data_IF_737248771764
#
_entry.id   IF_737248771764
#
_cell.length_a   1.000
_cell.length_b   1.000
_cell.length_c   1.000
_cell.angle_alpha   90.00
_cell.angle_beta   90.00
_cell.angle_gamma   90.00
#
_symmetry.space_group_name_H-M   'P 1'
#
loop_
_entity.id
_entity.type
_entity.pdbx_description
1 polymer ?
#
# COMPACT_ATOMS: atom_id res chain seq x y z
N UNK A 1 10.91 -31.94 13.70
CA UNK A 1 10.68 -31.98 12.18
C UNK A 1 9.79 -31.59 11.91
N UNK A 2 9.48 -30.84 11.13
CA UNK A 2 8.19 -30.88 10.97
C UNK A 2 8.13 -30.65 9.46
N UNK A 3 6.95 -31.05 8.92
CA UNK A 3 6.70 -31.92 7.56
C UNK A 3 6.50 -30.65 6.37
N UNK A 4 6.75 -29.38 6.85
CA UNK A 4 7.05 -28.04 5.55
C UNK A 4 8.67 -27.56 6.05
N UNK A 5 9.19 -28.48 6.84
CA UNK A 5 10.72 -28.07 6.84
C UNK A 5 11.36 -28.53 6.10
N UNK A 6 11.27 -29.75 5.88
CA UNK A 6 11.47 -31.10 4.42
C UNK A 6 10.76 -30.73 3.08
N UNK A 7 10.39 -30.51 2.83
CA UNK A 7 9.63 -29.49 2.09
C UNK A 7 10.55 -28.41 1.59
N UNK A 8 10.76 -27.19 2.39
CA UNK A 8 11.39 -25.51 2.05
C UNK A 8 13.07 -26.37 1.75
N UNK A 9 13.55 -26.89 2.96
CA UNK A 9 14.83 -27.65 2.66
C UNK A 9 15.10 -27.35 0.91
N UNK A 10 14.49 -28.42 -0.07
CA UNK A 10 14.41 -28.59 -0.93
C UNK A 10 14.36 -27.38 -2.02
N UNK A 11 13.68 -26.12 -1.36
CA UNK A 11 13.34 -24.97 -2.12
C UNK A 11 14.72 -24.25 -2.62
N UNK A 12 15.26 -24.04 -1.45
CA UNK A 12 16.34 -22.82 -0.78
C UNK A 12 17.39 -23.39 -0.36
N UNK A 13 18.83 -23.33 -0.62
CA UNK A 13 19.92 -23.78 0.30
C UNK A 13 20.24 -23.16 1.64
N UNK A 14 19.55 -21.36 1.61
CA UNK A 14 19.82 -20.74 2.97
C UNK A 14 18.29 -20.62 3.77
N UNK A 15 17.77 -21.94 3.25
CA UNK A 15 16.41 -21.68 4.23
C UNK A 15 16.55 -21.52 5.69
N UNK A 16 16.06 -21.27 6.75
CA UNK A 16 16.28 -20.98 8.31
C UNK A 16 15.20 -21.39 8.68
N UNK A 17 14.13 -21.54 8.32
CA UNK A 17 12.90 -21.97 9.38
C UNK A 17 11.89 -21.37 8.47
N UNK A 18 10.63 -21.86 9.58
CA UNK A 18 9.36 -21.37 9.17
C UNK A 18 8.68 -21.00 10.29
N UNK A 19 7.43 -20.20 10.71
CA UNK A 19 6.29 -20.26 11.34
C UNK A 19 5.01 -20.07 11.06
N UNK A 20 4.16 -21.28 11.80
CA UNK A 20 2.68 -21.27 11.26
C UNK A 20 2.15 -20.12 12.11
N UNK A 21 1.24 -19.57 12.30
CA UNK A 21 0.16 -18.58 12.73
C UNK A 21 -1.05 -18.96 11.95
N UNK A 22 -1.51 -19.06 13.44
CA UNK A 22 -3.03 -19.88 13.28
C UNK A 22 -3.99 -18.32 13.82
N UNK A 23 -4.30 -18.14 12.61
CA UNK A 23 -5.55 -16.44 12.93
C UNK A 23 -7.03 -17.34 13.51
N UNK A 24 -7.48 -16.36 14.45
CA UNK A 24 -8.58 -17.33 14.98
C UNK A 24 -9.86 -17.22 13.86
N UNK A 25 -10.70 -17.79 14.03
CA UNK A 25 -12.00 -17.00 12.95
C UNK A 25 -12.41 -15.47 12.72
N UNK A 26 -12.29 -15.52 11.15
CA UNK A 26 -12.67 -14.13 11.02
C UNK A 26 -14.38 -13.44 11.16
N UNK A 27 -14.92 -12.45 10.78
CA UNK A 27 -15.94 -12.60 10.62
C UNK A 27 -16.45 -12.84 9.49
N UNK A 28 -15.53 -13.39 8.35
CA UNK A 28 -16.15 -14.13 6.94
C UNK A 28 -15.83 -15.52 7.29
N UNK A 29 -14.36 -16.16 8.11
CA UNK A 29 -14.48 -17.01 7.95
C UNK A 29 -14.72 -18.25 9.55
N UNK A 30 -15.12 -19.07 9.02
CA UNK A 30 -16.13 -19.91 10.47
C UNK A 30 -15.05 -20.55 10.88
N UNK A 31 -13.47 -20.92 10.11
CA UNK A 31 -12.72 -22.13 10.84
C UNK A 31 -11.50 -21.11 10.60
N UNK A 32 -10.23 -21.43 11.75
CA UNK A 32 -9.18 -20.70 11.82
C UNK A 32 -8.59 -20.61 10.48
N UNK A 33 -7.55 -19.97 10.37
CA UNK A 33 -6.71 -19.73 8.88
C UNK A 33 -5.27 -19.63 9.43
N UNK A 34 -4.74 -21.12 8.57
CA UNK A 34 -2.73 -21.01 8.69
C UNK A 34 -2.49 -19.94 7.80
N UNK A 35 -1.16 -19.27 8.30
CA UNK A 35 -0.73 -18.73 7.67
C UNK A 35 1.18 -19.02 7.87
N UNK A 36 2.24 -19.49 7.05
CA UNK A 36 2.89 -19.98 7.07
C UNK A 36 3.99 -18.67 6.67
N UNK A 37 4.83 -18.21 7.64
CA UNK A 37 6.27 -17.23 7.62
C UNK A 37 7.56 -18.50 7.13
N UNK A 38 7.77 -17.98 5.66
CA UNK A 38 9.35 -18.93 5.82
C UNK A 38 10.22 -17.90 5.57
N UNK A 39 11.58 -18.26 6.35
CA UNK A 39 12.33 -17.69 6.05
C UNK A 39 14.03 -18.05 5.64
N UNK A 40 14.58 -17.12 5.21
CA UNK A 40 15.95 -17.67 4.25
C UNK A 40 17.11 -16.19 5.58
N UNK A 41 18.46 -16.63 5.02
CA UNK A 41 19.32 -16.38 5.89
C UNK A 41 20.37 -15.27 4.95
N UNK A 42 19.60 -15.06 3.42
CA UNK A 42 19.87 -14.47 2.32
C UNK A 42 18.68 -13.25 2.16
N UNK A 43 19.45 -12.26 1.26
CA UNK A 43 18.70 -11.64 0.18
C UNK A 43 18.50 -12.42 -1.21
N UNK A 44 17.12 -11.80 -1.30
CA UNK A 44 16.92 -12.63 -2.51
C UNK A 44 16.93 -12.00 -3.83
N UNK A 45 16.94 -12.44 -5.05
CA UNK A 45 17.04 -12.43 -6.30
C UNK A 45 15.57 -12.50 -6.89
N UNK A 46 15.38 -11.56 -7.81
CA UNK A 46 13.78 -11.68 -8.16
C UNK A 46 14.07 -13.15 -9.00
N UNK A 47 14.42 -13.99 -9.74
CA UNK A 47 14.54 -15.45 -9.78
C UNK A 47 13.58 -15.96 -8.92
N UNK A 48 14.70 -16.09 -7.67
CA UNK A 48 14.65 -16.91 -6.36
C UNK A 48 13.20 -16.81 -5.69
N UNK A 49 12.50 -15.64 -5.81
CA UNK A 49 11.36 -14.64 -5.48
C UNK A 49 10.52 -15.54 -6.03
N UNK A 50 10.54 -15.87 -7.73
CA UNK A 50 9.48 -16.34 -8.72
C UNK A 50 9.55 -17.77 -8.05
N UNK A 51 10.91 -18.60 -7.94
CA UNK A 51 10.86 -20.02 -7.51
C UNK A 51 10.32 -20.38 -6.62
N UNK A 52 10.41 -19.11 -5.34
CA UNK A 52 9.86 -19.63 -3.98
C UNK A 52 8.18 -19.34 -4.14
N UNK A 53 6.99 -18.59 -5.12
CA UNK A 53 5.99 -18.62 -5.20
C UNK A 53 5.01 -20.11 -5.75
N UNK A 54 6.11 -19.92 -7.21
CA UNK A 54 5.76 -21.41 -7.84
C UNK A 54 6.15 -22.52 -7.44
N UNK A 55 7.25 -22.60 -6.68
CA UNK A 55 7.36 -23.81 -5.25
C UNK A 55 6.38 -23.77 -4.24
N UNK A 56 5.77 -22.88 -3.87
CA UNK A 56 4.29 -22.80 -2.89
C UNK A 56 3.06 -23.13 -3.31
N UNK A 57 2.89 -22.65 -4.81
CA UNK A 57 1.87 -23.07 -5.78
C UNK A 57 1.72 -24.17 -6.00
N UNK A 58 2.81 -25.16 -6.41
CA UNK A 58 2.92 -26.62 -6.36
C UNK A 58 2.84 -27.33 -5.80
N UNK A 59 3.09 -26.88 -4.89
CA UNK A 59 2.77 -27.50 -3.27
C UNK A 59 1.58 -27.63 -2.47
N UNK A 60 0.98 -26.65 -2.70
CA UNK A 60 -0.27 -26.27 -2.14
C UNK A 60 -0.24 -25.93 -1.29
N UNK A 61 1.44 -25.16 -1.07
CA UNK A 61 1.22 -24.36 0.78
C UNK A 61 0.37 -23.21 0.65
N UNK A 62 -1.08 -23.08 1.41
CA UNK A 62 -1.59 -22.00 1.82
C UNK A 62 -1.09 -21.00 2.47
N UNK A 63 -0.98 -19.59 1.66
CA UNK A 63 -0.82 -18.52 2.60
C UNK A 63 0.98 -18.31 3.25
N UNK A 64 1.19 -18.83 1.98
CA UNK A 64 2.74 -18.68 2.41
C UNK A 64 3.42 -17.15 2.00
N UNK A 65 4.62 -16.75 3.25
CA UNK A 65 4.53 -15.72 2.88
C UNK A 65 6.02 -15.48 3.52
N UNK A 66 7.41 -15.28 2.10
CA UNK A 66 8.47 -15.47 2.72
C UNK A 66 9.47 -13.68 3.01
N UNK A 67 9.80 -13.83 4.33
CA UNK A 67 10.90 -12.96 4.75
C UNK A 67 12.17 -13.09 4.84
N UNK A 68 13.10 -12.12 4.11
CA UNK A 68 14.65 -12.50 4.07
C UNK A 68 15.01 -11.65 5.11
N UNK A 69 16.42 -11.37 5.95
CA UNK A 69 16.73 -10.32 7.02
C UNK A 69 16.45 -9.06 6.68
N UNK A 70 16.47 -8.22 5.77
CA UNK A 70 16.21 -7.10 6.27
C UNK A 70 14.69 -6.81 5.60
N UNK A 71 13.68 -7.59 5.39
CA UNK A 71 12.62 -7.28 5.33
C UNK A 71 11.30 -7.52 6.70
N UNK A 72 12.43 -8.37 7.40
CA UNK A 72 12.24 -8.81 8.80
C UNK A 72 12.43 -7.98 9.79
N UNK A 73 13.67 -7.33 9.38
CA UNK A 73 14.43 -6.08 9.90
C UNK A 73 13.12 -4.68 10.04
N UNK A 74 13.12 -4.48 9.02
CA UNK A 74 11.85 -3.58 8.34
C UNK A 74 10.37 -3.66 9.11
N UNK A 75 10.29 -4.98 9.27
CA UNK A 75 8.95 -5.17 10.71
C UNK A 75 9.22 -4.57 11.82
N UNK A 76 10.77 -4.57 12.86
CA UNK A 76 10.39 -3.94 13.33
C UNK A 76 9.80 -2.69 13.63
N UNK A 77 9.86 -1.83 12.77
CA UNK A 77 9.16 -0.44 12.74
C UNK A 77 7.89 -0.47 12.16
N UNK A 78 7.88 -1.10 10.99
CA UNK A 78 6.89 -0.85 9.99
C UNK A 78 5.76 -1.89 10.66
N UNK A 79 5.88 -2.89 11.22
CA UNK A 79 4.90 -4.05 11.61
C UNK A 79 5.31 -4.76 12.98
N UNK A 80 5.69 -3.93 13.70
CA UNK A 80 6.37 -3.72 15.03
C UNK A 80 5.63 -5.73 16.08
N UNK A 81 4.35 -5.56 15.55
CA UNK A 81 3.58 -6.75 16.25
C UNK A 81 3.74 -7.85 15.97
N UNK A 82 4.29 -7.70 14.50
CA UNK A 82 4.74 -9.19 13.46
C UNK A 82 5.46 -9.47 14.50
N UNK A 83 6.75 -8.63 13.80
CA UNK A 83 8.46 -8.83 14.69
C UNK A 83 8.22 -9.32 15.65
N UNK A 84 7.78 -8.89 17.10
CA UNK A 84 7.84 -9.21 18.03
C UNK A 84 7.13 -10.79 18.42
N UNK A 85 5.88 -10.84 17.56
CA UNK A 85 5.67 -12.24 17.59
C UNK A 85 6.20 -13.39 17.04
N UNK A 86 7.65 -12.73 15.81
CA UNK A 86 8.24 -14.11 15.38
C UNK A 86 9.77 -13.99 15.93
N UNK A 87 10.15 -13.16 16.97
CA UNK A 87 11.83 -12.89 17.51
C UNK A 87 11.01 -13.74 18.83
N UNK A 88 10.23 -13.81 19.57
CA UNK A 88 9.65 -14.30 20.79
C UNK A 88 9.05 -15.80 20.52
N UNK A 89 9.05 -16.10 19.38
CA UNK A 89 8.73 -17.42 18.93
C UNK A 89 9.54 -18.36 19.43
N UNK A 90 9.63 -19.05 20.52
CA UNK A 90 10.45 -20.39 21.72
C UNK A 90 9.59 -21.69 20.86
N UNK A 91 9.17 -21.61 19.92
CA UNK A 91 8.23 -23.11 19.64
C UNK A 91 8.95 -23.66 18.63
N UNK A 92 10.38 -23.49 18.08
CA UNK A 92 10.87 -24.04 17.15
C UNK A 92 12.41 -24.22 18.13
N UNK A 93 12.93 -25.96 17.76
CA UNK A 93 13.78 -26.52 18.66
C UNK A 93 15.00 -26.21 17.30
N UNK A 94 14.82 -25.69 16.34
CA UNK A 94 15.95 -25.29 15.52
C UNK A 94 17.07 -24.26 15.48
N UNK A 95 18.41 -24.63 15.78
CA UNK A 95 19.14 -23.72 16.65
C UNK A 95 19.28 -22.97 15.54
N UNK A 96 19.59 -22.86 14.13
CA UNK A 96 19.79 -22.26 13.21
C UNK A 96 18.45 -21.01 13.10
N UNK A 97 17.77 -21.75 13.00
CA UNK A 97 16.15 -20.85 13.38
C UNK A 97 16.78 -19.57 14.11
N UNK A 98 16.98 -19.93 15.36
CA UNK A 98 17.20 -19.32 16.43
C UNK A 98 18.16 -18.26 16.96
N UNK A 99 19.12 -18.96 16.45
CA UNK A 99 20.68 -17.82 16.18
C UNK A 99 20.31 -16.96 14.44
N UNK A 100 19.14 -16.80 13.76
CA UNK A 100 19.08 -16.67 12.56
C UNK A 100 18.11 -15.42 13.66
N UNK A 101 16.93 -16.01 14.08
CA UNK A 101 16.19 -14.92 14.64
C UNK A 101 16.95 -13.73 16.12
N UNK A 102 17.91 -14.43 16.58
CA UNK A 102 18.47 -13.35 17.76
C UNK A 102 19.47 -12.52 17.03
N UNK A 103 20.10 -12.80 15.75
CA UNK A 103 21.02 -12.09 15.29
C UNK A 103 20.34 -10.49 14.30
N UNK A 104 19.05 -10.82 14.31
CA UNK A 104 18.37 -9.74 13.75
C UNK A 104 17.75 -8.71 15.19
N UNK A 105 18.91 -7.93 15.02
CA UNK A 105 18.71 -6.83 16.17
C UNK A 105 17.46 -6.25 15.33
N UNK A 106 16.62 -5.25 16.04
CA UNK A 106 15.62 -4.06 15.50
C UNK A 106 16.09 -3.26 15.43
N UNK A 107 16.03 -2.81 13.70
CA UNK A 107 15.83 -1.29 13.71
C UNK A 107 16.17 -0.36 14.33
N UNK A 108 17.05 1.00 14.33
CA UNK A 108 15.66 2.27 14.90
C UNK A 108 15.44 3.06 13.77
N UNK A 109 15.11 3.55 14.00
CA UNK A 109 14.60 5.05 12.47
C UNK A 109 15.17 5.77 13.29
N UNK A 110 16.25 6.45 12.29
CA UNK A 110 17.65 7.14 12.63
C UNK A 110 17.15 8.92 13.07
N UNK A 111 15.62 8.85 13.03
CA UNK A 111 15.33 10.20 13.07
C UNK A 111 14.92 10.57 14.77
N UNK A 112 15.53 10.86 15.30
CA UNK A 112 14.92 11.69 16.58
C UNK A 112 13.71 12.18 17.12
N UNK A 113 13.21 10.96 17.58
CA UNK A 113 11.47 10.53 18.25
C UNK A 113 11.73 10.06 18.94
N UNK A 114 11.43 10.91 19.89
CA UNK A 114 11.44 10.99 21.75
C UNK A 114 9.78 10.31 22.39
N UNK A 115 9.03 9.46 20.80
CA UNK A 115 7.92 9.11 21.31
C UNK A 115 8.01 7.68 21.72
N UNK A 116 7.76 6.57 22.63
CA UNK A 116 7.88 5.62 22.82
C UNK A 116 7.59 4.23 21.50
N UNK A 117 8.89 4.21 21.04
CA UNK A 117 8.83 3.30 20.00
C UNK A 117 8.04 2.80 19.16
N UNK A 118 7.01 2.03 20.26
CA UNK A 118 6.62 0.63 20.13
C UNK A 118 4.84 0.92 19.57
N UNK A 119 4.56 1.87 20.67
CA UNK A 119 2.86 2.67 20.03
C UNK A 119 2.79 3.26 19.25
N UNK A 120 3.84 4.68 19.13
CA UNK A 120 3.96 5.14 17.46
C UNK A 120 3.99 4.39 16.71
N UNK A 121 5.03 3.45 15.81
CA UNK A 121 5.34 2.43 15.13
C UNK A 121 3.74 1.55 14.89
N UNK A 122 3.13 1.10 16.32
CA UNK A 122 1.40 0.07 15.60
C UNK A 122 0.68 1.28 14.97
N UNK A 123 0.85 2.50 15.81
CA UNK A 123 -0.35 3.23 15.60
C UNK A 123 -0.24 3.71 13.79
N UNK A 124 1.43 4.08 13.38
CA UNK A 124 1.83 3.85 11.76
C UNK A 124 1.29 3.34 10.68
N UNK A 125 1.32 1.82 11.67
CA UNK A 125 1.16 0.73 10.39
C UNK A 125 -0.72 0.65 10.68
N UNK A 126 -1.39 0.83 11.47
CA UNK A 126 -3.16 1.10 11.41
C UNK A 126 -3.32 2.37 10.62
N UNK A 127 -2.29 3.49 10.31
CA UNK A 127 -3.01 4.56 9.93
C UNK A 127 -2.75 4.45 8.59
N UNK A 128 -1.36 3.40 7.80
CA UNK A 128 -1.26 2.93 6.60
C UNK A 128 -1.95 2.02 5.86
N UNK A 129 -2.38 1.18 7.29
CA UNK A 129 -3.93 0.14 6.83
C UNK A 129 -5.03 0.77 6.63
N UNK A 130 -5.44 1.26 7.06
CA UNK A 130 -6.73 2.12 6.88
C UNK A 130 -6.55 3.25 5.64
N UNK A 131 -5.73 3.75 5.88
CA UNK A 131 -5.50 4.89 4.93
C UNK A 131 -5.68 4.55 3.47
N UNK A 132 -4.76 3.37 3.27
CA UNK A 132 -4.53 2.47 1.63
C UNK A 132 -5.67 1.68 1.97
N UNK A 133 -6.56 1.22 2.34
CA UNK A 133 -8.17 1.17 2.25
C UNK A 133 -8.84 1.69 1.95
N UNK A 134 -9.17 2.85 2.57
CA UNK A 134 -10.13 3.94 2.70
C UNK A 134 -10.02 5.01 1.31
N UNK A 135 -8.90 5.28 0.83
CA UNK A 135 -8.81 6.29 0.31
C UNK A 135 -9.12 5.84 -1.60
N UNK A 136 -9.78 4.75 -1.75
CA UNK A 136 -10.28 4.16 -2.99
C UNK A 136 -11.61 3.78 -2.90
N UNK A 137 -12.05 4.21 -1.99
CA UNK A 137 -14.06 4.58 -2.14
C UNK A 137 -14.68 5.00 -2.52
N UNK A 138 -14.22 6.22 -3.19
CA UNK A 138 -15.04 6.86 -3.66
C UNK A 138 -15.03 6.56 -5.40
N UNK A 139 -13.24 6.14 -5.59
CA UNK A 139 -13.10 5.76 -7.00
C UNK A 139 -13.98 4.62 -7.43
N UNK A 140 -13.87 3.94 -6.38
CA UNK A 140 -15.03 2.06 -6.35
C UNK A 140 -16.50 2.97 -6.87
N UNK A 141 -17.22 4.09 -5.99
CA UNK A 141 -18.38 4.19 -6.06
C UNK A 141 -18.42 4.84 -7.73
N UNK A 142 -17.47 6.13 -7.88
CA UNK A 142 -18.03 6.38 -8.92
C UNK A 142 -17.60 6.13 -10.42
N UNK A 143 -16.34 4.95 -10.13
CA UNK A 143 -16.14 4.53 -11.84
C UNK A 143 -16.49 3.41 -11.88
N UNK A 144 -17.33 2.76 -11.01
CA UNK A 144 -18.56 1.61 -10.53
C UNK A 144 -16.99 0.11 -10.31
N UNK A 145 -16.28 0.89 -10.19
CA UNK A 145 -14.72 -0.28 -9.88
C UNK A 145 -14.63 -0.92 -8.48
N UNK A 146 -16.02 -1.95 -8.21
CA UNK A 146 -16.29 -2.62 -6.97
C UNK A 146 -16.60 -3.65 -7.62
N UNK A 147 -16.36 -4.58 -6.44
CA UNK A 147 -17.28 -6.13 -6.38
C UNK A 147 -17.23 -6.87 -4.97
N UNK A 148 -17.77 -7.87 -4.96
CA UNK A 148 -18.22 -8.36 -3.23
C UNK A 148 -16.66 -8.48 -3.29
N UNK A 149 -15.46 -8.83 -3.29
CA UNK A 149 -14.24 -9.01 -3.05
C UNK A 149 -14.12 -7.33 -2.52
N UNK A 150 -14.30 -6.36 -3.24
CA UNK A 150 -13.58 -5.26 -2.46
C UNK A 150 -14.30 -4.79 -1.32
N UNK A 151 -15.42 -5.31 -1.33
CA UNK A 151 -16.32 -4.94 0.04
C UNK A 151 -15.66 -5.44 1.31
N UNK A 152 -15.19 -7.46 1.00
CA UNK A 152 -15.23 -7.99 1.91
C UNK A 152 -13.28 -7.58 2.07
N UNK A 153 -12.86 -7.11 1.34
CA UNK A 153 -11.62 -6.51 1.30
C UNK A 153 -11.76 -5.06 2.86
N UNK A 154 -12.38 -4.51 2.58
CA UNK A 154 -12.51 -3.31 3.42
C UNK A 154 -12.97 -3.72 4.78
N UNK A 155 -13.73 -4.85 4.55
CA UNK A 155 -14.31 -4.89 6.50
C UNK A 155 -13.08 -6.03 7.01
N UNK A 156 -12.27 -6.66 5.94
CA UNK A 156 -11.56 -8.11 7.14
C UNK A 156 -10.27 -5.97 7.00
N UNK A 157 -10.00 -5.36 6.74
CA UNK A 157 -9.05 -4.05 7.04
C UNK A 157 -10.11 -3.52 7.98
N UNK A 158 -11.27 -3.21 8.17
CA UNK A 158 -12.03 -2.38 9.35
C UNK A 158 -11.60 -3.77 10.71
N UNK A 159 -11.78 -4.90 10.61
CA UNK A 159 -11.56 -5.78 11.81
C UNK A 159 -10.08 -6.28 11.88
N UNK A 160 -9.43 -6.18 11.35
CA UNK A 160 -8.28 -6.54 11.60
C UNK A 160 -7.49 -5.11 12.43
N UNK A 161 -8.36 -3.55 11.93
CA UNK A 161 -7.64 -2.75 12.96
C UNK A 161 -8.82 -2.20 14.73
N UNK A 162 -10.16 -3.33 14.36
CA UNK A 162 -10.52 -3.98 15.95
C UNK A 162 -9.57 -4.33 16.65
N UNK A 163 -8.92 -5.27 15.75
CA UNK A 163 -8.43 -6.91 16.92
C UNK A 163 -7.22 -6.48 17.75
N UNK A 164 -6.54 -5.31 16.43
CA UNK A 164 -5.30 -4.73 16.95
C UNK A 164 -5.31 -3.72 18.07
N UNK A 165 -6.09 -2.95 17.80
CA UNK A 165 -7.12 -1.62 18.55
C UNK A 165 -7.14 -1.81 19.98
N UNK A 166 -8.35 -3.23 20.44
CA UNK A 166 -8.45 -3.54 21.46
C UNK A 166 -7.52 -4.51 22.35
N UNK A 167 -6.32 -5.30 21.20
CA UNK A 167 -5.03 -6.19 22.01
C UNK A 167 -3.87 -4.80 22.71
N UNK A 168 -3.84 -3.83 22.20
CA UNK A 168 -2.98 -2.58 22.48
C UNK A 168 -3.80 -1.49 23.44
N UNK A 169 -4.77 -2.03 23.84
CA UNK A 169 -5.30 -1.18 24.74
C UNK A 169 -5.76 0.72 23.98
N UNK A 170 -5.92 0.61 22.99
CA UNK A 170 -6.79 1.52 22.05
C UNK A 170 -7.99 2.09 22.53
N UNK A 171 -8.50 2.98 23.73
CA UNK A 171 -9.92 2.63 24.06
C UNK A 171 -10.76 3.60 22.63
N UNK A 172 -10.07 4.64 22.60
CA UNK A 172 -11.09 5.68 21.72
C UNK A 172 -11.67 4.71 20.39
N UNK A 173 -10.43 3.54 19.80
CA UNK A 173 -10.69 2.42 18.93
C UNK A 173 -11.91 1.70 19.31
N UNK A 174 -11.52 1.22 20.58
CA UNK A 174 -12.54 0.62 21.23
C UNK A 174 -14.28 0.76 21.40
N UNK A 175 -14.13 2.21 21.44
CA UNK A 175 -15.37 2.95 21.25
C UNK A 175 -16.02 2.95 20.47
N UNK A 176 -15.68 2.54 19.45
CA UNK A 176 -16.04 2.76 18.34
C UNK A 176 -16.93 1.59 17.75
N UNK A 177 -16.83 0.30 18.52
CA UNK A 177 -17.03 -1.39 17.94
C UNK A 177 -17.03 -1.55 17.03
N UNK A 178 -15.86 -1.41 16.30
CA UNK A 178 -15.53 -1.63 14.91
C UNK A 178 -16.20 -3.33 14.63
N UNK A 179 -16.37 -4.12 15.15
CA UNK A 179 -16.43 -5.58 14.82
C UNK A 179 -18.19 -5.77 14.69
N UNK A 180 -18.79 -4.96 15.74
CA UNK A 180 -20.45 -4.58 15.50
C UNK A 180 -20.71 -3.86 13.85
N UNK A 181 -19.88 -3.10 14.07
CA UNK A 181 -19.87 -2.53 12.65
C UNK A 181 -19.40 -3.10 11.36
N UNK A 182 -18.66 -4.04 11.44
CA UNK A 182 -18.96 -4.84 10.45
C UNK A 182 -19.61 -6.13 9.98
N UNK A 183 -20.02 -6.68 11.20
CA UNK A 183 -21.10 -7.66 11.29
C UNK A 183 -22.15 -6.82 10.24
N UNK A 184 -22.32 -5.83 11.11
CA UNK A 184 -24.42 -5.13 10.48
C UNK A 184 -24.20 -5.36 9.05
N UNK A 185 -22.38 -4.71 8.50
CA UNK A 185 -22.06 -4.34 7.26
C UNK A 185 -21.93 -5.37 6.07
N UNK A 186 -21.81 -6.71 7.08
CA UNK A 186 -21.80 -7.91 6.32
C UNK A 186 -22.79 -8.35 5.60
N UNK A 187 -24.05 -7.81 6.72
CA UNK A 187 -25.17 -8.66 6.24
C UNK A 187 -25.79 -7.62 4.38
N UNK A 188 -25.22 -6.48 4.57
CA UNK A 188 -25.18 -5.46 3.40
C UNK A 188 -24.83 -5.84 2.20
N UNK A 189 -23.62 -6.79 2.06
CA UNK A 189 -22.76 -6.97 0.87
C UNK A 189 -23.44 -7.64 -0.34
N UNK A 190 -24.79 -8.76 -0.32
CA UNK A 190 -24.92 -8.67 -1.73
C UNK A 190 -26.83 -7.50 -1.80
N UNK A 191 -26.90 -7.21 -0.74
CA UNK A 191 -28.35 -6.61 -0.88
C UNK A 191 -28.10 -4.78 -0.89
N UNK A 192 -27.18 -4.22 -0.37
CA UNK A 192 -27.33 -3.03 -1.05
C UNK A 192 -25.61 -2.48 -1.00
N UNK A 193 -24.74 -2.83 -2.08
CA UNK A 193 -23.03 -3.16 -1.77
C UNK A 193 -23.03 -1.29 -2.06
N UNK A 194 -23.57 -0.39 -2.66
CA UNK A 194 -24.31 1.07 -2.89
C UNK A 194 -23.63 1.53 -1.63
N UNK A 195 -24.94 1.58 -0.87
CA UNK A 195 -25.31 2.13 0.55
C UNK A 195 -23.90 1.96 1.59
N UNK A 196 -23.49 0.38 1.39
CA UNK A 196 -22.34 0.05 2.09
C UNK A 196 -20.95 0.88 1.90
N UNK A 197 -20.73 1.28 0.62
CA UNK A 197 -19.40 1.99 0.08
C UNK A 197 -19.47 2.88 0.52
N UNK A 198 -20.68 3.50 0.53
CA UNK A 198 -21.21 5.18 1.36
C UNK A 198 -20.38 4.95 2.76
N UNK A 199 -21.25 4.00 3.72
CA UNK A 199 -21.31 3.60 4.80
C UNK A 199 -19.54 3.45 5.56
N UNK A 200 -19.01 2.75 4.54
CA UNK A 200 -17.23 2.29 4.63
C UNK A 200 -16.92 3.45 4.46
N UNK A 201 -17.17 4.38 3.29
CA UNK A 201 -16.51 5.60 3.46
C UNK A 201 -16.39 6.30 4.84
N UNK A 202 -17.77 6.94 5.49
CA UNK A 202 -17.80 7.80 6.25
C UNK A 202 -17.00 6.86 7.72
N UNK A 203 -16.90 5.68 7.73
CA UNK A 203 -16.33 4.52 8.79
C UNK A 203 -15.04 4.33 9.02
N UNK A 204 -14.64 4.29 7.57
CA UNK A 204 -13.14 4.60 7.44
C UNK A 204 -12.24 6.17 8.19
N UNK A 205 -13.41 7.09 7.76
CA UNK A 205 -12.98 8.41 8.47
C UNK A 205 -12.91 8.42 9.66
N UNK A 206 -13.71 7.83 10.66
CA UNK A 206 -13.92 8.32 11.93
C UNK A 206 -12.81 7.34 12.36
N UNK A 207 -12.24 6.01 12.14
CA UNK A 207 -11.46 5.40 12.32
C UNK A 207 -10.15 6.45 12.24
N UNK A 208 -9.77 7.49 11.13
CA UNK A 208 -8.74 7.22 10.97
C UNK A 208 -8.25 8.90 11.46
N UNK A 209 -9.20 9.22 12.40
CA UNK A 209 -9.62 10.95 12.81
C UNK A 209 -9.01 10.17 14.12
N UNK A 210 -9.46 9.11 14.80
CA UNK A 210 -8.79 8.71 16.03
C UNK A 210 -7.50 8.32 15.94
N UNK A 211 -6.79 7.84 14.88
CA UNK A 211 -5.38 7.25 14.34
C UNK A 211 -4.65 8.37 14.40
N UNK A 212 -5.12 10.21 13.68
CA UNK A 212 -4.24 11.03 13.02
C UNK A 212 -4.57 12.03 14.47
N UNK A 213 -4.92 11.87 15.72
CA UNK A 213 -4.95 12.92 16.39
C UNK A 213 -3.88 13.64 17.29
N UNK A 214 -2.69 12.88 16.81
CA UNK A 214 -1.35 13.12 17.56
C UNK A 214 -0.22 13.79 16.41
N UNK A 215 -0.66 14.02 15.21
CA UNK A 215 -0.08 14.47 14.07
C UNK A 215 -0.18 15.66 13.86
N UNK A 216 1.02 16.30 14.44
CA UNK A 216 1.58 17.47 14.47
C UNK A 216 1.51 18.13 12.67
N UNK A 217 1.49 19.76 12.08
CA UNK A 217 1.30 19.27 11.30
C UNK A 217 1.36 21.03 11.01
N UNK A 218 1.87 21.95 10.15
CA UNK A 218 1.27 23.29 9.60
C UNK A 218 -0.02 23.18 9.13
N UNK A 219 -1.48 24.21 9.18
CA UNK A 219 -2.28 24.44 8.93
C UNK A 219 -1.85 25.43 7.43
N UNK A 220 -2.19 25.53 6.37
CA UNK A 220 -1.80 26.04 4.96
C UNK A 220 -3.04 26.46 4.20
N UNK A 221 -3.47 27.61 3.94
CA UNK A 221 -4.36 27.76 3.08
C UNK A 221 -4.08 27.33 1.28
N UNK A 222 -4.98 27.01 0.61
CA UNK A 222 -5.06 26.74 -0.47
C UNK A 222 -5.85 27.69 -1.26
N UNK A 223 -5.76 28.64 -1.91
CA UNK A 223 -7.06 29.43 -2.65
C UNK A 223 -6.86 28.90 -4.89
N UNK A 224 -7.88 29.29 -5.29
CA UNK A 224 -8.33 28.98 -6.75
C UNK A 224 -6.69 29.13 -7.48
N UNK A 225 -6.26 28.69 -7.94
CA UNK A 225 -5.13 28.93 -8.50
C UNK A 225 -5.81 29.83 -10.09
N UNK A 226 -4.96 31.20 -10.20
CA UNK A 226 -4.94 31.81 -11.63
C UNK A 226 -4.81 31.35 -12.72
N UNK A 227 -4.95 30.72 -13.39
CA UNK A 227 -5.27 29.77 -14.75
C UNK A 227 -4.91 30.66 -16.38
N UNK A 228 -3.81 30.50 -16.75
CA UNK A 228 -3.75 30.85 -18.28
C UNK A 228 -4.70 30.23 -19.33
N UNK A 229 -5.20 30.53 -20.57
CA UNK A 229 -6.15 30.11 -21.36
C UNK A 229 -5.79 28.64 -21.88
N UNK A 230 -4.83 28.17 -22.26
CA UNK A 230 -4.29 26.65 -22.25
C UNK A 230 -5.02 26.01 -20.95
N UNK A 231 -4.72 26.18 -20.23
CA UNK A 231 -4.63 25.58 -18.67
C UNK A 231 -6.93 25.82 -18.37
N UNK A 232 -7.53 26.72 -18.94
CA UNK A 232 -8.52 27.05 -18.87
C UNK A 232 -9.38 26.06 -19.88
N UNK A 233 -8.91 25.53 -20.89
CA UNK A 233 -9.50 25.12 -21.89
C UNK A 233 -8.90 23.43 -21.77
N UNK A 234 -7.72 23.42 -20.71
CA UNK A 234 -7.14 21.68 -20.21
C UNK A 234 -8.10 21.71 -19.22
N UNK A 235 -8.55 22.50 -18.54
CA UNK A 235 -9.48 22.11 -17.14
C UNK A 235 -10.88 22.18 -17.30
N UNK A 236 -11.52 22.69 -18.34
CA UNK A 236 -12.71 23.15 -18.37
C UNK A 236 -13.83 22.37 -17.50
N UNK A 237 -13.77 21.39 -17.41
CA UNK A 237 -14.51 20.31 -17.26
C UNK A 237 -15.24 20.53 -15.69
N UNK A 238 -13.93 21.61 -15.20
CA UNK A 238 -15.06 22.18 -13.73
C UNK A 238 -16.30 22.82 -14.25
N UNK A 239 -16.63 23.21 -15.26
CA UNK A 239 -18.35 23.95 -15.49
C UNK A 239 -19.11 22.48 -15.27
N UNK A 240 -18.92 21.73 -15.31
CA UNK A 240 -19.50 20.41 -15.49
C UNK A 240 -19.95 19.70 -13.87
N UNK A 241 -18.32 19.96 -13.14
CA UNK A 241 -18.88 19.60 -11.95
C UNK A 241 -19.16 20.62 -11.19
N UNK A 242 -19.73 21.58 -11.21
CA UNK A 242 -19.99 22.89 -10.74
C UNK A 242 -21.72 22.67 -11.01
N UNK A 243 -21.92 22.58 -12.45
CA UNK A 243 -23.51 22.26 -12.65
C UNK A 243 -23.76 21.03 -12.24
N UNK A 244 -23.18 20.03 -12.14
CA UNK A 244 -23.24 18.27 -11.17
C UNK A 244 -23.52 18.60 -9.82
N UNK A 245 -22.92 19.19 -9.08
CA UNK A 245 -23.02 19.54 -7.94
C UNK A 245 -23.38 20.42 -7.14
N UNK A 246 -23.60 21.61 -7.68
CA UNK A 246 -24.19 22.92 -7.37
C UNK A 246 -23.64 23.41 -6.20
N UNK A 247 -24.38 23.90 -5.67
CA UNK A 247 -24.28 24.82 -4.42
C UNK A 247 -23.58 23.65 -2.97
N UNK A 248 -23.66 22.15 -3.32
CA UNK A 248 -22.72 21.36 -2.77
C UNK A 248 -21.08 21.51 -2.89
N UNK A 249 -20.66 21.85 -3.85
CA UNK A 249 -19.29 21.97 -4.07
C UNK A 249 -18.53 23.09 -3.48
N UNK A 250 -16.97 22.60 -2.58
CA UNK A 250 -16.99 23.69 -1.74
C UNK A 250 -15.16 24.14 -2.61
N UNK A 251 -14.69 23.31 -3.19
CA UNK A 251 -13.65 23.10 -3.39
C UNK A 251 -13.46 21.73 -5.23
N UNK A 252 -12.24 22.22 -5.60
CA UNK A 252 -11.65 20.65 -6.66
C UNK A 252 -10.28 21.12 -6.53
N UNK A 253 -9.49 20.68 -5.75
CA UNK A 253 -8.20 20.22 -6.26
C UNK A 253 -7.28 19.24 -7.68
N UNK A 254 -6.80 19.67 -8.29
CA UNK A 254 -5.81 18.56 -9.42
C UNK A 254 -4.58 18.53 -9.03
N UNK A 255 -4.38 17.05 -8.93
CA UNK A 255 -2.98 17.01 -8.47
C UNK A 255 -2.40 15.44 -9.80
N UNK A 256 -1.13 15.49 -9.63
CA UNK A 256 -0.51 14.24 -9.85
C UNK A 256 -0.30 14.41 -11.75
N UNK A 257 -0.20 13.66 -12.92
CA UNK A 257 0.66 14.31 -13.88
C UNK A 257 -0.29 15.06 -14.82
N UNK A 258 -1.17 15.35 -14.31
CA UNK A 258 -1.90 16.12 -15.37
C UNK A 258 -1.90 17.39 -14.63
N UNK A 259 -0.98 17.91 -13.60
CA UNK A 259 -0.42 18.97 -13.19
C UNK A 259 1.04 19.33 -13.46
N UNK A 260 1.77 18.22 -13.77
CA UNK A 260 3.01 18.49 -13.89
C UNK A 260 3.50 17.86 -15.40
N UNK A 261 3.26 17.40 -16.57
CA UNK A 261 3.42 16.80 -17.40
C UNK A 261 2.92 17.50 -18.33
N UNK A 262 2.55 17.60 -19.92
CA UNK A 262 2.21 17.78 -21.27
C UNK A 262 1.48 16.70 -21.29
N UNK A 263 1.89 15.17 -20.93
CA UNK A 263 1.33 14.16 -21.69
C UNK A 263 0.71 13.32 -20.37
N UNK A 264 -0.54 12.87 -20.35
CA UNK A 264 -0.63 12.23 -19.03
C UNK A 264 -2.04 11.07 -19.48
N UNK A 265 -2.48 10.47 -18.52
CA UNK A 265 -3.03 9.66 -18.57
C UNK A 265 -4.67 9.58 -17.99
N UNK A 266 -5.25 10.48 -17.01
CA UNK A 266 -6.25 10.58 -16.66
C UNK A 266 -6.27 12.13 -15.51
N UNK A 267 -7.32 12.70 -15.45
CA UNK A 267 -7.30 13.73 -14.23
C UNK A 267 -7.29 13.39 -13.05
N UNK A 268 -6.16 13.23 -11.90
CA UNK A 268 -6.43 12.93 -10.79
C UNK A 268 -7.39 14.24 -9.82
N UNK A 269 -8.52 13.60 -9.13
CA UNK A 269 -8.83 14.86 -8.72
C UNK A 269 -9.28 14.38 -7.43
N UNK A 270 -9.33 15.77 -6.40
CA UNK A 270 -10.15 15.71 -4.94
C UNK A 270 -11.38 16.70 -4.92
N UNK A 271 -12.45 16.74 -4.81
CA UNK A 271 -13.58 17.39 -4.90
C UNK A 271 -13.69 16.99 -3.17
N UNK A 272 -14.01 18.61 -2.86
CA UNK A 272 -14.77 18.60 -1.08
C UNK A 272 -15.87 19.64 -0.96
N UNK A 273 -16.81 18.75 -0.23
CA UNK A 273 -18.15 19.20 -0.75
C UNK A 273 -18.54 19.57 0.62
N UNK A 274 -20.14 19.93 0.58
CA UNK A 274 -20.56 20.03 2.58
C UNK A 274 -21.52 18.76 2.27
N UNK A 275 -22.22 18.30 1.52
CA UNK A 275 -22.54 16.66 1.85
C UNK A 275 -21.98 15.35 1.27
N UNK A 276 -21.12 15.03 1.95
CA UNK A 276 -20.15 13.57 0.82
C UNK A 276 -21.01 12.56 0.06
N UNK A 277 -22.55 12.48 1.21
CA UNK A 277 -23.41 11.75 0.66
C UNK A 277 -24.43 12.17 -0.58
N UNK A 278 -25.05 12.90 -0.15
CA UNK A 278 -25.22 13.84 -2.15
C UNK A 278 -24.53 13.55 -2.94
N UNK A 279 -23.05 14.47 -2.63
CA UNK A 279 -22.02 13.81 -4.06
C UNK A 279 -21.80 12.70 -4.43
N UNK A 280 -21.63 11.95 -3.82
CA UNK A 280 -21.10 10.31 -4.11
C UNK A 280 -22.06 9.62 -4.64
N UNK A 281 -23.73 9.85 -4.32
CA UNK A 281 -24.56 9.59 -5.19
C UNK A 281 -24.83 9.75 -6.41
N UNK A 282 -24.40 11.32 -6.71
CA UNK A 282 -24.44 12.19 -8.13
C UNK A 282 -23.88 11.97 -8.58
N UNK A 283 -22.41 11.22 -8.44
CA UNK A 283 -21.63 10.95 -9.30
C UNK A 283 -21.20 9.37 -9.51
N UNK A 284 -22.10 8.93 -8.86
CA UNK A 284 -22.28 7.55 -8.88
C UNK A 284 -22.19 6.94 -10.11
N UNK A 285 -21.16 5.94 -10.22
CA UNK A 285 -21.11 5.57 -11.86
C UNK A 285 -21.51 6.01 -13.04
N UNK A 286 -20.74 7.12 -12.55
CA UNK A 286 -20.96 8.09 -13.53
C UNK A 286 -19.42 8.25 -14.55
N UNK A 287 -18.29 7.75 -14.50
CA UNK A 287 -17.17 7.02 -15.27
C UNK A 287 -16.91 8.44 -15.68
N UNK A 288 -16.78 9.86 -15.66
CA UNK A 288 -16.53 10.98 -15.81
C UNK A 288 -15.47 10.94 -16.82
N UNK A 289 -15.34 11.74 -18.18
CA UNK A 289 -14.12 12.02 -18.80
C UNK A 289 -14.16 12.82 -20.08
N UNK A 290 -12.67 13.73 -19.69
CA UNK A 290 -13.06 15.13 -20.17
C UNK A 290 -11.73 14.78 -21.31
N UNK A 291 -11.87 15.22 -22.97
CA UNK A 291 -10.66 14.84 -23.70
C UNK A 291 -10.69 13.50 -23.83
N UNK A 292 -11.42 12.92 -23.59
CA UNK A 292 -10.94 11.29 -23.78
C UNK A 292 -9.99 10.68 -22.57
N UNK A 293 -10.29 11.92 -21.52
CA UNK A 293 -9.22 11.26 -20.67
C UNK A 293 -10.15 11.17 -19.55
N UNK A 294 -9.97 9.84 -18.53
CA UNK A 294 -10.49 9.57 -17.33
C UNK A 294 -10.65 10.90 -16.16
N UNK A 295 -11.49 11.49 -15.45
CA UNK A 295 -11.49 11.77 -14.44
C UNK A 295 -11.23 10.81 -13.23
N UNK A 296 -10.54 10.91 -12.48
CA UNK A 296 -10.17 10.36 -11.17
C UNK A 296 -10.81 10.67 -10.02
N UNK A 297 -11.65 11.10 -9.47
CA UNK A 297 -12.64 11.66 -8.77
C UNK A 297 -12.35 10.82 -7.40
N UNK A 298 -11.87 11.80 -6.26
CA UNK A 298 -11.99 11.57 -5.04
C UNK A 298 -12.89 12.24 -4.52
N UNK A 299 -13.79 11.96 -3.61
CA UNK A 299 -14.81 12.99 -2.85
C UNK A 299 -14.68 13.06 -1.17
N UNK A 300 -14.73 13.92 -0.41
CA UNK A 300 -14.23 14.09 0.81
C UNK A 300 -15.70 15.19 1.47
N UNK A 301 -16.07 15.25 2.25
CA UNK A 301 -16.28 16.39 2.97
C UNK A 301 -14.93 17.29 3.69
N UNK A 302 -15.49 18.22 4.53
CA UNK A 302 -14.06 19.21 4.76
C UNK A 302 -13.36 17.92 6.39
N UNK A 303 -13.92 17.32 6.67
CA UNK A 303 -13.18 17.09 8.27
C UNK A 303 -12.62 16.01 7.36
N UNK A 304 -13.82 15.08 6.75
CA UNK A 304 -12.85 13.65 6.00
C UNK A 304 -11.48 13.87 4.97
N UNK A 305 -11.68 15.16 4.43
CA UNK A 305 -10.63 15.84 3.87
C UNK A 305 -9.14 16.03 4.37
N UNK A 306 -9.78 16.68 5.64
CA UNK A 306 -8.49 17.49 6.64
C UNK A 306 -7.80 15.84 7.11
N UNK A 307 -8.95 14.95 7.73
CA UNK A 307 -8.44 13.68 8.48
C UNK A 307 -7.42 12.93 6.97
N UNK A 308 -7.49 12.56 5.93
CA UNK A 308 -7.13 11.91 5.07
C UNK A 308 -5.81 12.76 4.70
N UNK A 309 -5.65 13.65 4.78
CA UNK A 309 -4.78 14.49 4.19
C UNK A 309 -3.51 14.48 5.28
N UNK A 310 -4.28 14.58 6.62
CA UNK A 310 -3.06 14.25 7.37
C UNK A 310 -2.50 13.18 7.42
N UNK A 311 -2.87 12.21 6.89
CA UNK A 311 -2.98 10.31 6.73
C UNK A 311 -1.80 9.92 5.38
N UNK A 312 -1.77 11.10 4.31
CA UNK A 312 -1.15 11.09 2.97
C UNK A 312 0.31 11.23 3.19
N UNK A 313 0.26 10.59 2.22
CA UNK A 313 1.82 10.35 2.43
C UNK A 313 2.48 11.40 1.09
N UNK A 314 1.73 12.66 0.49
CA UNK A 314 2.29 14.11 0.13
C UNK A 314 1.82 14.86 0.59
N UNK A 315 2.58 16.15 0.14
CA UNK A 315 1.86 17.61 0.58
C UNK A 315 0.90 18.04 -0.48
N UNK A 316 -0.40 17.97 -0.27
CA UNK A 316 -0.68 18.41 -1.83
C UNK A 316 -0.32 19.90 -1.82
N UNK A 317 0.08 21.02 -0.83
CA UNK A 317 0.25 22.39 -1.05
C UNK A 317 1.16 22.53 -1.85
N UNK A 318 2.32 21.39 -2.14
CA UNK A 318 3.55 22.03 -2.98
C UNK A 318 3.84 21.21 -4.40
N UNK A 319 2.42 20.54 -5.00
CA UNK A 319 2.34 19.78 -6.01
C UNK A 319 1.00 20.08 -6.35
N UNK A 320 -0.47 20.33 -5.58
CA UNK A 320 -1.64 20.54 -6.52
C UNK A 320 -2.00 21.90 -6.93
N UNK A 321 -2.91 21.74 -7.58
CA UNK A 321 -3.53 22.78 -8.00
C UNK A 321 -4.92 23.44 -7.62
N UNK A 322 -5.65 24.56 -6.49
CA UNK A 322 -6.94 24.60 -6.74
C UNK A 322 -7.47 25.10 -7.41
N UNK A 323 -8.67 24.35 -8.72
CA UNK A 323 -9.13 25.00 -9.67
C UNK A 323 -10.81 25.38 -9.54
N UNK A 324 -10.86 25.31 -7.98
CA UNK A 324 -12.35 26.35 -8.02
C UNK A 324 -12.34 26.01 -6.01
N UNK A 325 -12.63 27.47 -5.48
CA UNK A 325 -12.80 27.43 -4.46
C UNK A 325 -11.54 27.97 -3.50
N UNK A 326 -11.99 27.78 -2.00
CA UNK A 326 -10.33 27.43 -1.80
C UNK A 326 -10.59 26.01 -0.17
N UNK A 327 -9.48 25.60 0.46
CA UNK A 327 -9.57 24.76 1.18
C UNK A 327 -8.03 24.95 2.18
N UNK A 328 -8.43 24.30 3.39
CA UNK A 328 -7.05 24.04 4.62
C UNK A 328 -6.57 22.54 4.18
N UNK A 329 -4.89 22.63 3.78
CA UNK A 329 -4.61 21.63 3.61
C UNK A 329 -3.44 21.41 4.72
N UNK A 330 -3.22 20.04 5.40
CA UNK A 330 -1.64 20.13 6.62
C UNK A 330 -0.98 20.00 5.50
N UNK A 331 0.28 20.73 6.10
CA UNK A 331 1.83 20.88 5.63
C UNK A 331 2.57 19.77 6.97
N UNK A 332 3.18 18.57 6.24
CA UNK A 332 4.08 17.70 7.39
C UNK A 332 5.22 17.94 6.78
N UNK A 333 6.30 17.75 8.04
CA UNK A 333 7.97 17.18 8.03
C UNK A 333 7.76 16.74 7.40
N UNK A 334 9.10 16.79 6.41
CA UNK A 334 9.64 15.20 5.25
C UNK A 334 9.94 14.41 5.85
N UNK A 335 10.40 14.48 6.86
CA UNK A 335 10.73 12.75 7.95
C UNK A 335 9.39 12.30 8.15
N UNK A 336 8.11 12.50 8.59
CA UNK A 336 7.09 12.47 8.66
C UNK A 336 6.15 11.54 7.35
N UNK A 337 6.50 12.43 6.53
CA UNK A 337 6.19 11.58 4.86
C UNK A 337 7.59 10.59 4.71
N UNK A 338 8.39 10.90 4.92
CA UNK A 338 9.50 9.64 4.65
C UNK A 338 8.73 8.00 4.92
N UNK A 339 8.92 8.55 6.71
CA UNK A 339 8.32 7.22 7.25
C UNK A 339 7.16 6.23 6.88
N UNK A 340 6.20 7.41 6.41
CA UNK A 340 4.75 6.97 6.20
C UNK A 340 4.96 6.56 5.31
N UNK A 341 5.60 6.89 4.37
CA UNK A 341 5.74 5.94 2.41
C UNK A 341 6.37 4.79 2.92
N UNK A 342 7.33 4.61 3.64
CA UNK A 342 8.18 3.44 3.96
C UNK A 342 7.04 2.75 4.30
N UNK A 343 5.87 3.03 5.59
CA UNK A 343 5.08 2.19 6.18
C UNK A 343 4.12 1.87 5.44
N UNK A 344 3.45 2.27 4.04
CA UNK A 344 2.75 1.77 2.66
C UNK A 344 3.37 1.00 2.08
N UNK A 345 4.86 1.35 1.63
CA UNK A 345 5.62 0.60 1.15
C UNK A 345 5.93 -1.32 1.37
N UNK A 346 5.39 -1.01 2.67
CA UNK A 346 5.55 -2.41 3.87
C UNK A 346 4.53 -2.72 3.61
N UNK A 347 3.17 -2.32 3.74
CA UNK A 347 1.65 -2.33 4.04
C UNK A 347 1.77 -3.29 2.33
N UNK A 348 1.92 -2.44 1.19
CA UNK A 348 1.61 -3.09 0.04
C UNK A 348 3.15 -4.11 -0.62
N UNK A 349 3.76 -4.67 -0.34
CA UNK A 349 4.74 -5.81 -0.02
C UNK A 349 4.31 -7.07 0.71
N UNK A 350 3.43 -6.75 1.95
CA UNK A 350 2.92 -8.14 2.60
C UNK A 350 1.58 -8.33 1.66
N UNK A 351 0.57 -6.96 0.87
CA UNK A 351 -0.28 -7.33 -0.11
C UNK A 351 0.47 -8.08 -1.32
N UNK A 352 1.39 -7.91 -2.06
CA UNK A 352 1.66 -8.21 -2.87
C UNK A 352 2.14 -10.02 -2.88
N UNK A 353 3.12 -10.15 -1.88
CA UNK A 353 3.15 -11.09 -1.84
C UNK A 353 1.96 -12.35 -0.82
N UNK A 354 0.80 -11.71 -0.67
CA UNK A 354 -0.12 -12.51 -0.12
C UNK A 354 -0.93 -13.08 -1.67
N UNK A 355 -0.78 -11.66 -2.58
CA UNK A 355 -1.52 -11.76 -3.95
C UNK A 355 -0.97 -13.07 -4.86
N UNK A 356 0.72 -13.22 -4.58
CA UNK A 356 1.90 -14.04 -5.60
C UNK A 356 1.31 -15.41 -4.57
N UNK A 357 1.27 -15.61 -3.42
CA UNK A 357 0.66 -16.80 -2.85
C UNK A 357 -0.41 -17.92 -3.60
N UNK A 358 -1.39 -16.61 -3.73
CA UNK A 358 -2.82 -16.74 -3.72
C UNK A 358 -3.18 -16.77 -5.73
N UNK A 359 -2.40 -16.28 -6.64
CA UNK A 359 -3.12 -16.09 -7.78
C UNK A 359 -4.09 -17.08 -8.55
N UNK A 360 -3.07 -18.20 -8.60
CA UNK A 360 -2.65 -19.50 -9.25
C UNK A 360 -4.51 -20.13 -8.35
N UNK A 361 -5.13 -19.62 -7.56
CA UNK A 361 -6.37 -20.06 -6.90
C UNK A 361 -7.49 -19.15 -6.87
N UNK A 362 -7.56 -17.95 -8.09
CA UNK A 362 -8.42 -16.98 -7.99
C UNK A 362 -9.38 -17.53 -8.89
N UNK A 363 -10.51 -17.15 -8.13
CA UNK A 363 -11.70 -17.25 -9.29
C UNK A 363 -12.69 -16.58 -9.51
N UNK A 364 -11.98 -15.31 -9.60
CA UNK A 364 -12.69 -13.79 -9.92
C UNK A 364 -13.08 -14.25 -11.77
N UNK A 365 -13.78 -13.37 -11.98
CA UNK A 365 -14.14 -13.41 -13.85
C UNK A 365 -12.37 -12.84 -13.88
N UNK A 366 -12.26 -12.92 -15.33
CA UNK A 366 -10.97 -12.80 -16.40
C UNK A 366 -10.56 -11.29 -16.43
N UNK A 367 -11.56 -10.29 -16.10
CA UNK A 367 -11.14 -9.39 -16.36
C UNK A 367 -11.06 -8.52 -15.02
N UNK A 368 -11.69 -8.83 -13.84
CA UNK A 368 -11.57 -8.36 -12.61
C UNK A 368 -10.49 -8.42 -12.43
N UNK A 369 -9.60 -10.21 -12.40
CA UNK A 369 -8.43 -10.93 -12.39
C UNK A 369 -7.36 -9.74 -12.93
N UNK A 370 -7.35 -9.14 -14.23
CA UNK A 370 -6.65 -8.99 -15.07
C UNK A 370 -6.60 -7.47 -14.29
N UNK A 371 -7.59 -6.58 -14.26
CA UNK A 371 -6.97 -5.58 -13.54
C UNK A 371 -6.68 -5.11 -12.15
N UNK A 372 -6.81 -6.38 -11.39
CA UNK A 372 -5.97 -5.94 -10.23
C UNK A 372 -4.99 -6.49 -10.10
N UNK A 373 -4.33 -7.69 -10.89
CA UNK A 373 -3.07 -7.93 -11.43
C UNK A 373 -2.22 -6.93 -11.83
N UNK A 374 -2.98 -6.02 -12.81
CA UNK A 374 -2.31 -5.02 -13.78
C UNK A 374 -1.48 -3.76 -12.84
N UNK A 375 -2.67 -3.21 -11.45
CA UNK A 375 -2.69 -3.04 -10.51
C UNK A 375 -1.55 -3.41 -9.69
N UNK A 376 -1.41 -3.97 -9.27
CA UNK A 376 -0.20 -4.55 -8.03
C UNK A 376 0.79 -5.02 -8.79
N UNK A 377 1.18 -4.70 -9.87
CA UNK A 377 1.96 -5.07 -10.97
C UNK A 377 2.78 -3.17 -11.11
N UNK A 378 2.25 -2.21 -10.93
CA UNK A 378 2.48 -0.94 -10.49
C UNK A 378 3.06 -0.59 -9.25
N UNK A 379 3.15 -0.92 -8.13
CA UNK A 379 3.07 -0.91 -6.79
C UNK A 379 4.53 -0.23 -6.66
N UNK A 380 5.49 -0.97 -7.09
CA UNK A 380 6.97 -1.24 -6.90
C UNK A 380 7.37 0.69 -7.36
N UNK A 381 6.59 1.23 -8.64
CA UNK A 381 6.51 2.75 -9.36
C UNK A 381 5.96 3.51 -7.66
N UNK A 382 4.80 2.94 -7.77
CA UNK A 382 4.01 3.99 -6.51
C UNK A 382 4.86 4.28 -5.55
N UNK A 383 5.49 2.94 -4.99
CA UNK A 383 6.39 3.53 -3.66
C UNK A 383 7.36 4.11 -3.77
N UNK A 384 8.45 3.95 -5.23
CA UNK A 384 9.22 4.73 -5.05
C UNK A 384 8.87 6.17 -5.47
N UNK A 385 7.32 6.64 -6.02
CA UNK A 385 7.21 8.03 -6.08
C UNK A 385 6.91 8.48 -5.21
N UNK A 386 6.29 7.86 -3.74
CA UNK A 386 5.93 8.23 -2.66
C UNK A 386 7.22 8.83 -2.14
N UNK A 387 8.28 8.20 -1.94
CA UNK A 387 9.59 8.17 -1.58
C UNK A 387 10.04 9.57 -1.68
N UNK A 388 10.11 9.44 -3.39
CA UNK A 388 11.25 10.25 -3.81
C UNK A 388 10.21 11.26 -3.58
N UNK A 389 9.00 11.89 -3.62
CA UNK A 389 8.45 12.74 -3.33
C UNK A 389 8.70 14.07 -2.07
N UNK A 390 8.66 12.63 -0.85
CA UNK A 390 9.08 13.70 0.31
C UNK A 390 10.39 14.01 0.09
N UNK A 391 11.60 14.47 -0.47
CA UNK A 391 12.11 14.84 -1.00
C UNK A 391 12.47 16.19 -2.11
N UNK A 392 11.14 16.70 -1.90
CA UNK A 392 11.32 17.78 -2.83
C UNK A 392 11.10 17.39 -4.49
N UNK A 393 11.43 16.28 -4.52
CA UNK A 393 11.71 15.97 -6.35
C UNK A 393 10.41 15.50 -6.65
N UNK A 394 10.04 15.48 -7.47
CA UNK A 394 8.49 14.88 -7.99
C UNK A 394 8.97 14.58 -9.72
N UNK A 395 9.73 13.00 -9.44
CA UNK A 395 10.00 12.27 -10.77
C UNK A 395 8.94 12.21 -11.81
N UNK A 396 9.06 12.38 -12.88
CA UNK A 396 8.33 12.31 -13.96
C UNK A 396 8.13 10.39 -14.14
N UNK A 397 6.87 10.18 -14.17
CA UNK A 397 6.56 8.56 -14.50
C UNK A 397 7.81 8.08 -15.58
N UNK A 398 7.85 8.51 -16.41
CA UNK A 398 9.21 8.39 -17.49
C UNK A 398 10.27 7.80 -16.77
N UNK A 399 10.83 9.08 -15.85
CA UNK A 399 12.01 8.91 -15.33
C UNK A 399 11.97 7.92 -14.46
N UNK A 400 11.30 7.46 -13.69
CA UNK A 400 10.85 6.70 -12.79
C UNK A 400 11.05 5.36 -13.30
N UNK A 401 10.35 5.21 -14.62
CA UNK A 401 10.19 3.81 -15.16
C UNK A 401 11.68 3.43 -16.15
N UNK A 402 11.99 4.64 -16.30
CA UNK A 402 13.72 4.33 -16.68
C UNK A 402 14.53 3.92 -15.55
N UNK A 403 14.65 4.51 -14.42
CA UNK A 403 15.32 3.87 -13.18
C UNK A 403 14.97 2.66 -12.82
N UNK A 404 13.16 2.09 -12.72
CA UNK A 404 13.14 0.99 -12.18
C UNK A 404 13.64 -0.36 -13.74
N UNK A 405 14.17 0.56 -15.18
CA UNK A 405 14.53 -0.68 -15.85
C UNK A 405 15.61 -0.79 -15.70
N UNK A 406 16.75 0.40 -15.46
CA UNK A 406 17.97 0.31 -15.40
C UNK A 406 18.89 -0.46 -14.28
N UNK A 407 17.81 0.16 -13.15
CA UNK A 407 18.50 -0.58 -11.96
C UNK A 407 17.54 -1.44 -11.07
N UNK A 408 16.44 -1.77 -11.81
CA UNK A 408 16.56 -3.16 -11.65
C UNK A 408 15.78 -4.40 -12.09
N UNK A 409 16.00 -4.01 -13.19
CA UNK A 409 15.68 -4.96 -14.54
C UNK A 409 14.09 -5.17 -14.41
N UNK A 410 13.17 -3.70 -13.89
CA UNK A 410 11.85 -4.30 -13.69
C UNK A 410 11.05 -3.25 -14.65
N UNK A 411 10.24 -3.80 -15.63
CA UNK A 411 9.38 -3.33 -16.60
C UNK A 411 7.83 -3.23 -16.38
N UNK A 412 6.85 -2.54 -16.07
CA UNK A 412 6.18 -2.51 -15.35
C UNK A 412 4.98 -2.82 -17.05
N UNK A 413 5.28 -2.36 -17.94
CA UNK A 413 4.30 -3.15 -19.15
C UNK A 413 4.96 -4.27 -19.59
N UNK A 414 5.78 -4.48 -19.62
CA UNK A 414 6.41 -6.17 -19.61
C UNK A 414 5.79 -7.00 -18.87
N UNK A 415 5.87 -6.72 -17.66
CA UNK A 415 5.46 -7.77 -16.44
C UNK A 415 3.96 -7.99 -16.81
N UNK A 416 2.69 -6.74 -16.84
CA UNK A 416 1.63 -6.60 -17.33
C UNK A 416 1.23 -7.58 -18.44
N UNK A 417 1.71 -7.53 -19.66
CA UNK A 417 1.98 -8.57 -20.72
C UNK A 417 1.90 -9.93 -20.37
N UNK A 418 2.76 -10.30 -19.67
CA UNK A 418 3.37 -11.65 -19.11
C UNK A 418 2.20 -12.41 -18.30
N UNK A 419 1.53 -11.05 -17.06
CA UNK A 419 0.36 -11.90 -16.59
C UNK A 419 -0.56 -11.58 -17.26
N UNK A 420 -1.24 -11.63 -18.57
CA UNK A 420 -1.80 -11.36 -19.65
C UNK A 420 -1.74 -12.61 -20.17
N UNK A 421 -0.39 -13.32 -20.40
CA UNK A 421 -0.08 -14.61 -20.94
C UNK A 421 0.19 -15.58 -20.21
N UNK A 422 -1.35 -15.71 -18.93
CA UNK A 422 -1.01 -16.56 -17.82
C UNK A 422 0.51 -17.00 -16.88
N UNK A 423 1.53 -15.40 -16.95
CA UNK A 423 2.41 -16.02 -16.11
C UNK A 423 2.22 -14.96 -15.51
N UNK A 424 1.03 -14.60 -14.54
CA UNK A 424 1.04 -13.79 -13.09
C UNK A 424 1.67 -14.39 -11.81
N UNK A 425 2.18 -15.33 -11.97
CA UNK A 425 3.31 -16.00 -10.51
C UNK A 425 4.19 -15.16 -10.60
N UNK A 426 4.81 -14.95 -11.59
CA UNK A 426 6.31 -14.73 -12.32
C UNK A 426 5.92 -12.90 -12.06
N UNK A 427 4.66 -12.46 -12.50
CA UNK A 427 4.75 -11.09 -12.76
C UNK A 427 4.53 -10.77 -11.11
N UNK A 428 4.32 -10.97 -10.33
CA UNK A 428 3.35 -10.67 -9.10
C UNK A 428 4.83 -10.70 -8.40
N UNK A 429 5.39 -11.98 -8.47
CA UNK A 429 6.81 -12.20 -7.68
C UNK A 429 7.95 -11.10 -8.01
N UNK A 430 8.05 -11.03 -9.38
CA UNK A 430 8.88 -9.55 -9.74
C UNK A 430 8.52 -8.34 -9.36
N UNK A 431 6.80 -7.94 -9.12
CA UNK A 431 6.60 -7.16 -8.15
C UNK A 431 6.84 -6.84 -6.86
N UNK A 432 6.68 -8.11 -6.22
CA UNK A 432 7.20 -8.70 -4.86
C UNK A 432 8.49 -7.68 -4.37
N UNK A 433 9.73 -8.38 -4.90
CA UNK A 433 10.98 -8.28 -5.13
C UNK A 433 11.41 -6.80 -5.35
N UNK A 434 11.00 -6.16 -6.62
CA UNK A 434 11.48 -4.85 -6.79
C UNK A 434 10.66 -3.98 -5.89
N UNK A 435 9.55 -3.90 -4.89
CA UNK A 435 9.06 -2.98 -3.95
C UNK A 435 10.21 -3.17 -2.49
N UNK A 436 10.62 -4.27 -2.55
CA UNK A 436 11.31 -4.21 -1.16
C UNK A 436 12.95 -3.44 -1.45
N UNK A 437 13.33 -3.78 -3.38
CA UNK A 437 14.52 -3.33 -3.44
C UNK A 437 14.32 -1.57 -3.42
N UNK A 438 13.31 -0.98 -4.21
CA UNK A 438 12.64 0.59 -3.84
C UNK A 438 13.20 1.00 -2.66
N UNK A 439 12.12 0.08 -1.27
CA UNK A 439 12.48 0.67 -0.28
C UNK A 439 14.18 0.98 0.32
N UNK A 440 14.76 -0.45 -0.07
CA UNK A 440 16.29 -0.20 0.17
C UNK A 440 16.96 0.34 -0.21
N UNK A 441 16.77 0.69 -1.58
CA UNK A 441 17.33 2.00 -2.42
C UNK A 441 17.88 2.76 -1.92
N UNK A 442 16.30 3.46 -1.48
CA UNK A 442 16.51 4.66 -0.34
C UNK A 442 16.38 4.70 0.76
N UNK A 443 16.75 3.97 1.64
CA UNK A 443 16.95 3.54 2.93
C UNK A 443 19.16 3.95 2.73
N UNK A 444 19.79 3.06 1.69
CA UNK A 444 21.06 3.43 1.77
C UNK A 444 21.24 4.73 1.17
N UNK A 445 20.53 5.31 0.43
CA UNK A 445 20.84 6.93 0.05
C UNK A 445 20.81 7.61 1.05
N UNK A 446 19.98 7.30 1.84
CA UNK A 446 19.50 8.44 2.99
C UNK A 446 19.44 8.25 4.56
N UNK A 447 19.96 6.70 4.73
CA UNK A 447 19.93 6.22 6.23
C UNK A 447 18.82 6.48 7.00
N UNK A 448 17.42 5.86 6.19
CA UNK A 448 16.25 6.20 7.17
C UNK A 448 16.72 5.75 8.15
N UNK A 449 17.47 4.19 7.84
CA UNK A 449 17.21 3.04 9.24
C UNK A 449 18.57 2.93 9.48
N UNK A 450 19.20 2.65 10.89
CA UNK A 450 20.27 2.26 10.93
C UNK A 450 20.08 0.76 10.84
N UNK A 451 20.48 0.22 9.78
CA UNK A 451 21.14 -0.67 9.60
C UNK A 451 22.46 -0.99 9.63
N UNK A 452 23.02 -2.23 10.60
CA UNK A 452 24.01 -2.95 10.66
C UNK A 452 24.95 -2.87 9.16
N UNK A 453 26.30 -2.33 9.11
CA UNK A 453 26.88 -2.01 8.38
C UNK A 453 27.24 -3.72 7.08
N UNK A 454 27.30 -4.67 8.05
CA UNK A 454 26.99 -5.72 7.55
C UNK A 454 25.85 -6.55 6.16
N UNK A 455 25.07 -5.49 7.07
CA UNK A 455 23.63 -5.53 6.20
C UNK A 455 23.67 -4.67 4.65
N UNK A 456 24.30 -3.58 5.08
CA UNK A 456 24.48 -2.38 4.05
C UNK A 456 25.91 -3.33 3.20
N UNK A 457 25.49 -4.54 2.03
CA UNK A 457 26.16 -5.02 0.85
C UNK A 457 25.74 -3.77 -0.26
N UNK A 458 26.90 -3.05 -0.90
CA UNK A 458 26.08 -2.30 -1.72
C UNK A 458 25.72 -2.62 -2.88
N UNK A 459 24.45 -2.10 -2.67
CA UNK A 459 23.33 -2.18 -4.12
C UNK A 459 24.35 -2.68 -5.38
N UNK A 460 25.48 -1.92 -6.14
CA UNK A 460 25.93 -1.72 -6.86
C UNK A 460 26.59 -3.18 -6.55
N UNK A 461 27.58 -3.52 -5.29
CA UNK A 461 28.04 -5.01 -5.48
C UNK A 461 27.33 -6.53 -5.65
N UNK A 462 26.08 -6.15 -5.63
CA UNK A 462 25.15 -7.61 -5.79
C UNK A 462 24.84 -7.39 -7.24
N UNK A 463 24.74 -5.42 -7.70
CA UNK A 463 23.82 -5.89 -9.02
C UNK A 463 25.17 -5.73 -10.33
N UNK A 464 26.63 -5.76 -9.68
CA UNK A 464 27.79 -6.26 -10.44
C UNK A 464 27.54 -8.00 -10.47
N UNK A 465 27.59 -8.70 -9.45
CA UNK A 465 27.58 -9.99 -9.37
C UNK A 465 26.32 -10.80 -10.40
N UNK A 466 24.75 -9.74 -10.29
CA UNK A 466 24.04 -10.15 -11.21
C UNK A 466 24.22 -10.14 -12.45
N UNK A 467 24.46 -8.43 -12.82
CA UNK A 467 25.21 -8.33 -14.34
C UNK A 467 25.77 -9.37 -14.92
N UNK A 468 27.33 -9.86 -14.32
CA UNK A 468 27.75 -10.90 -14.37
C UNK A 468 27.50 -12.06 -15.15
N UNK A 469 26.64 -13.07 -13.90
CA UNK A 469 25.83 -14.16 -14.10
C UNK A 469 24.58 -13.68 -15.18
N UNK A 470 23.97 -12.78 -15.49
CA UNK A 470 23.23 -12.40 -17.05
C UNK A 470 23.99 -12.47 -18.12
N UNK A 471 25.51 -11.77 -18.21
CA UNK A 471 26.21 -11.79 -19.04
C UNK A 471 26.38 -12.90 -19.77
N UNK A 472 27.09 -13.76 -18.73
CA UNK A 472 27.34 -15.33 -18.87
C UNK A 472 26.35 -16.64 -19.04
N UNK A 473 25.40 -15.96 -19.44
CA UNK A 473 24.21 -17.06 -19.35
C UNK A 473 23.65 -16.86 -20.77
N UNK A 474 24.39 -16.07 -21.63
CA UNK A 474 23.96 -15.42 -23.19
C UNK A 474 25.40 -15.75 -24.39
N UNK A 475 25.97 -17.72 -23.76
CA UNK A 475 26.93 -18.05 -25.10
C UNK A 475 25.97 -19.39 -25.11
#
# INVERSE_FOLDING_TARGET
MFEHDKIFEKWHENYVGYNDVIMPPGWKNKEQTNYKFVFVDCELTASEYVDFFEFVVKNNISNAKLFTPRTLQYASVLHPAFYNAVIQNNKNDSIIFQSFLTSRQPILYSLNSEIGLNDFSIRLWLQSVVFLAGVTLSAALIQNRWSVGTLESKLNRLWQVASYGERKGFEKLGALKIQEFVLNASIQLNNDPIQLLVDLKKYYSKVLEILMEYVEVEKRQMHETQLNDIQKFKYGFIKDLRFELGSNLQSVLLYGSAVNSEKFADYDLIIVVKNLEDALLALKGKSPTYNGLELNISVFNESDFWTYQLASGDNLFDHALCLYGSVTVPHKKANDLIIRNFSFGYVRFLQLMGMSAKVGNISSEVDDKKNLIDYFIKIPLNVYKGIQGCYGKVGTNEEINNWSKSSLSFNVKEYQALARNNNAIKSLANATWATQEVMHYFDLQKHIFNLQESDRIPFEEKMKKNKDKYESLNY
#
